data_IF_936472867176
#
_entry.id   IF_936472867176
#
_cell.length_a   1.000
_cell.length_b   1.000
_cell.length_c   1.000
_cell.angle_alpha   90.00
_cell.angle_beta   90.00
_cell.angle_gamma   90.00
#
_symmetry.space_group_name_H-M   'P 1'
#
loop_
_entity.id
_entity.type
_entity.pdbx_description
1 polymer ?
#
# COMPACT_ATOMS: atom_id res chain seq x y z
N UNK A 1 -27.28 -26.77 3.91
CA UNK A 1 -25.97 -26.74 3.12
C UNK A 1 -24.94 -26.23 3.18
N UNK A 2 -23.80 -26.83 3.27
CA UNK A 2 -23.08 -26.16 3.80
C UNK A 2 -22.04 -25.17 2.69
N UNK A 3 -22.55 -24.15 2.53
CA UNK A 3 -22.08 -23.15 1.77
C UNK A 3 -20.33 -22.86 1.51
N UNK A 4 -19.63 -22.95 2.76
CA UNK A 4 -18.43 -22.75 2.92
C UNK A 4 -17.51 -23.67 2.86
N UNK A 5 -17.24 -23.78 1.67
CA UNK A 5 -16.27 -24.70 0.86
C UNK A 5 -15.02 -23.78 0.48
N UNK A 6 -13.66 -24.66 0.76
CA UNK A 6 -12.24 -24.08 0.53
C UNK A 6 -12.61 -23.03 -1.15
N UNK A 7 -13.11 -23.72 -1.59
CA UNK A 7 -13.20 -23.08 -3.31
C UNK A 7 -13.77 -21.69 -3.12
N UNK A 8 -14.63 -21.34 -2.80
CA UNK A 8 -15.66 -20.40 -1.89
C UNK A 8 -14.75 -19.11 -1.54
N UNK A 9 -14.41 -19.64 -0.65
CA UNK A 9 -13.29 -18.71 0.49
C UNK A 9 -12.14 -18.22 -0.64
N UNK A 10 -11.41 -19.21 -1.82
CA UNK A 10 -10.48 -18.52 -2.14
C UNK A 10 -10.96 -17.56 -3.65
N UNK A 11 -12.13 -17.91 -4.23
CA UNK A 11 -13.02 -16.78 -5.27
C UNK A 11 -13.14 -15.58 -4.10
N UNK A 12 -13.26 -15.68 -2.87
CA UNK A 12 -13.75 -14.64 -2.25
C UNK A 12 -12.29 -13.62 -1.80
N UNK A 13 -11.38 -14.25 -1.69
CA UNK A 13 -10.01 -13.77 -1.80
C UNK A 13 -9.65 -13.02 -3.05
N UNK A 14 -9.51 -13.64 -4.40
CA UNK A 14 -9.09 -13.14 -5.18
C UNK A 14 -10.28 -11.47 -5.95
N UNK A 15 -11.79 -12.08 -5.68
CA UNK A 15 -12.71 -10.97 -5.48
C UNK A 15 -12.13 -9.64 -4.92
N UNK A 16 -12.23 -10.01 -3.62
CA UNK A 16 -11.55 -8.65 -2.87
C UNK A 16 -9.89 -7.96 -3.33
N UNK A 17 -9.60 -8.68 -3.78
CA UNK A 17 -7.95 -7.92 -4.19
C UNK A 17 -8.43 -7.53 -5.46
N UNK A 18 -9.28 -8.09 -6.52
CA UNK A 18 -9.37 -7.56 -7.46
C UNK A 18 -10.32 -5.95 -7.68
N UNK A 19 -11.38 -6.28 -6.43
CA UNK A 19 -11.97 -4.77 -5.52
C UNK A 19 -11.03 -3.79 -5.59
N UNK A 20 -10.00 -4.41 -4.12
CA UNK A 20 -8.90 -3.40 -4.09
C UNK A 20 -7.92 -2.45 -5.32
N UNK A 21 -7.96 -3.15 -6.43
CA UNK A 21 -7.32 -2.29 -7.94
C UNK A 21 -8.41 -1.87 -8.18
N UNK A 22 -9.39 -2.04 -8.20
CA UNK A 22 -10.66 -0.82 -8.77
C UNK A 22 -10.74 0.57 -7.96
N UNK A 23 -10.61 0.11 -6.47
CA UNK A 23 -10.85 0.81 -5.98
C UNK A 23 -9.52 2.13 -5.63
N UNK A 24 -8.07 1.40 -5.91
CA UNK A 24 -7.25 2.12 -5.96
C UNK A 24 -6.85 2.64 -7.55
N UNK A 25 -7.98 2.53 -8.53
CA UNK A 25 -7.76 3.47 -9.72
C UNK A 25 -8.43 4.69 -9.45
N UNK A 26 -9.44 4.65 -8.66
CA UNK A 26 -10.36 5.79 -8.23
C UNK A 26 -9.67 6.70 -7.54
N UNK A 27 -8.87 6.38 -6.16
CA UNK A 27 -8.03 7.59 -5.55
C UNK A 27 -6.83 7.79 -6.74
N UNK A 28 -6.49 6.86 -7.38
CA UNK A 28 -5.27 7.83 -7.93
C UNK A 28 -5.77 8.62 -9.05
N UNK A 29 -7.19 8.57 -9.72
CA UNK A 29 -8.00 9.64 -10.69
C UNK A 29 -8.02 10.76 -9.85
N UNK A 30 -8.39 10.82 -8.62
CA UNK A 30 -8.60 12.01 -7.83
C UNK A 30 -7.39 12.27 -7.51
N UNK A 31 -6.55 11.91 -6.82
CA UNK A 31 -5.28 12.66 -6.78
C UNK A 31 -4.76 13.63 -8.12
N UNK A 32 -4.75 12.57 -9.22
CA UNK A 32 -4.11 13.51 -10.56
C UNK A 32 -5.51 14.68 -10.71
N UNK A 33 -6.77 14.72 -10.47
CA UNK A 33 -7.65 15.44 -10.74
C UNK A 33 -6.81 16.81 -9.99
N UNK A 34 -7.13 16.42 -8.59
CA UNK A 34 -6.34 17.31 -7.81
C UNK A 34 -5.25 17.94 -7.85
N UNK A 35 -4.29 17.43 -8.34
CA UNK A 35 -2.81 18.18 -8.56
C UNK A 35 -2.89 18.45 -10.34
N UNK A 36 -4.00 18.02 -10.85
CA UNK A 36 -4.17 19.47 -12.37
C UNK A 36 -4.34 20.46 -11.71
N UNK A 37 -5.25 20.58 -11.10
CA UNK A 37 -6.66 21.71 -10.19
C UNK A 37 -5.47 22.96 -9.86
N UNK A 38 -4.60 21.87 -9.11
CA UNK A 38 -3.53 22.74 -8.15
C UNK A 38 -2.33 23.14 -9.19
N UNK A 39 -1.78 22.66 -9.90
CA UNK A 39 -1.28 23.13 -11.21
C UNK A 39 -1.97 23.97 -11.81
N UNK A 40 -3.18 24.56 -12.10
CA UNK A 40 -3.75 25.98 -12.61
C UNK A 40 -3.60 27.10 -11.87
N UNK A 41 -3.75 26.36 -10.59
CA UNK A 41 -3.45 27.57 -9.63
C UNK A 41 -2.37 27.96 -9.38
N UNK A 42 -1.06 27.72 -10.42
CA UNK A 42 0.11 28.44 -10.04
C UNK A 42 1.24 27.55 -9.28
N UNK A 43 1.27 26.71 -8.40
CA UNK A 43 1.34 26.04 -7.69
C UNK A 43 2.12 25.21 -9.07
N UNK A 44 3.64 24.91 -8.65
CA UNK A 44 5.19 24.69 -9.22
C UNK A 44 4.65 22.67 -9.31
N UNK A 45 4.90 22.54 -10.24
CA UNK A 45 5.10 21.07 -9.99
C UNK A 45 5.28 20.08 -11.92
N UNK A 46 5.86 19.40 -11.66
CA UNK A 46 5.67 18.98 -13.26
C UNK A 46 5.22 17.78 -13.24
N UNK A 47 3.74 17.69 -14.16
CA UNK A 47 2.89 16.52 -14.20
C UNK A 47 3.28 16.16 -15.36
N UNK A 48 4.84 15.74 -15.82
CA UNK A 48 4.58 14.66 -17.28
C UNK A 48 3.77 13.37 -16.94
N UNK A 49 4.23 12.36 -18.02
CA UNK A 49 3.56 11.61 -18.07
C UNK A 49 4.49 10.24 -17.25
N UNK A 50 5.13 10.39 -16.79
CA UNK A 50 6.09 9.10 -16.03
C UNK A 50 5.82 9.86 -14.58
N UNK A 51 5.17 11.02 -14.29
CA UNK A 51 4.45 11.39 -12.88
C UNK A 51 3.72 10.73 -12.73
N UNK A 52 2.23 11.12 -13.55
CA UNK A 52 0.85 10.46 -14.06
C UNK A 52 1.16 8.80 -13.35
N UNK A 53 1.46 8.22 -14.82
CA UNK A 53 1.81 6.79 -14.23
C UNK A 53 2.59 6.52 -12.56
N UNK A 54 3.35 6.75 -12.71
CA UNK A 54 4.42 6.36 -11.31
C UNK A 54 2.93 6.90 -9.85
N UNK A 55 1.87 8.32 -9.70
CA UNK A 55 1.19 8.12 -9.29
C UNK A 55 0.17 6.94 -8.98
N UNK A 56 -0.29 6.78 -10.33
CA UNK A 56 -0.97 5.41 -10.34
C UNK A 56 -0.61 4.36 -10.32
N UNK A 57 0.75 3.71 -10.38
CA UNK A 57 1.03 2.72 -9.93
C UNK A 57 1.62 2.46 -8.61
N UNK A 58 1.77 3.83 -7.67
CA UNK A 58 2.46 3.74 -6.40
C UNK A 58 1.30 3.56 -5.79
N UNK A 59 -0.12 4.37 -5.79
CA UNK A 59 -1.58 4.44 -5.46
C UNK A 59 -2.11 2.76 -5.41
N UNK A 60 -1.92 2.55 -6.51
CA UNK A 60 -2.33 0.90 -6.80
C UNK A 60 -1.51 0.30 -5.60
N UNK A 61 -0.39 -0.10 -5.59
CA UNK A 61 0.95 -1.06 -4.64
C UNK A 61 0.40 -0.58 -3.35
N UNK A 62 0.40 0.69 -3.23
CA UNK A 62 -0.09 1.41 -1.37
C UNK A 62 -1.30 0.93 -0.95
N UNK A 63 -2.49 1.03 -1.94
CA UNK A 63 -3.83 0.38 -1.86
C UNK A 63 -3.36 -0.80 -1.61
N UNK A 64 -2.69 -1.64 -2.51
CA UNK A 64 -3.09 -3.49 -2.18
C UNK A 64 -2.16 -3.65 -0.74
N UNK A 65 -1.18 -3.17 -0.51
CA UNK A 65 0.00 -3.31 0.63
C UNK A 65 -1.20 -3.47 1.91
N UNK A 66 -1.36 -2.17 1.65
CA UNK A 66 -2.37 -1.88 3.31
C UNK A 66 -3.74 -2.70 3.40
N UNK A 67 -4.04 -3.06 2.04
CA UNK A 67 -5.20 -3.86 1.87
C UNK A 67 -5.26 -5.32 2.39
N UNK A 68 -4.05 -5.67 1.79
CA UNK A 68 -4.15 -7.32 1.93
C UNK A 68 -3.16 -7.55 3.61
N UNK A 69 -2.45 -6.32 4.05
CA UNK A 69 -2.40 -6.25 5.21
C UNK A 69 -3.36 -6.56 6.56
N UNK A 70 -4.05 -5.29 6.24
CA UNK A 70 -5.59 -5.65 6.60
C UNK A 70 -5.99 -6.88 6.76
N UNK A 71 -6.69 -7.46 5.31
CA UNK A 71 -6.94 -8.82 5.71
C UNK A 71 -6.38 -9.84 6.34
N UNK A 72 -5.35 -9.94 6.73
CA UNK A 72 -4.29 -10.78 7.32
C UNK A 72 -4.66 -10.79 8.77
N UNK A 73 -5.12 -9.44 9.31
CA UNK A 73 -5.00 -8.93 10.36
C UNK A 73 -6.89 -9.07 10.74
N UNK A 74 -7.67 -9.24 9.93
CA UNK A 74 -9.34 -9.77 9.90
C UNK A 74 -8.72 -11.34 10.37
N UNK A 75 -8.06 -12.11 9.62
CA UNK A 75 -8.08 -13.61 8.93
C UNK A 75 -7.41 -13.98 10.72
N UNK A 76 -6.87 -13.25 11.55
CA UNK A 76 -6.45 -13.50 12.73
C UNK A 76 -7.31 -12.80 14.03
N UNK A 77 -8.41 -12.56 13.36
CA UNK A 77 -9.73 -12.45 14.30
C UNK A 77 -9.49 -10.67 14.80
N UNK A 78 -8.42 -10.17 14.71
CA UNK A 78 -9.07 -8.63 15.25
C UNK A 78 -9.53 -7.80 14.98
N UNK A 79 -10.09 -6.66 16.18
CA UNK A 79 -11.59 -6.25 16.15
C UNK A 79 -11.34 -4.89 14.97
N UNK A 80 -12.30 -4.56 14.08
CA UNK A 80 -12.28 -3.40 13.28
C UNK A 80 -11.59 -2.32 13.81
N UNK A 81 -11.98 -1.66 14.77
CA UNK A 81 -11.06 -0.77 15.21
C UNK A 81 -9.45 -0.27 15.70
N UNK A 82 -8.77 -2.00 16.04
CA UNK A 82 -7.92 -2.36 16.61
C UNK A 82 -7.01 -1.68 15.04
N UNK A 83 -7.51 -2.86 13.96
CA UNK A 83 -7.22 -2.82 13.00
C UNK A 83 -7.13 -1.67 11.97
N UNK A 84 -7.85 -0.76 12.24
CA UNK A 84 -7.84 0.50 11.48
C UNK A 84 -7.13 1.38 12.39
N UNK A 85 -6.78 1.31 13.79
CA UNK A 85 -5.88 2.28 14.47
C UNK A 85 -4.30 1.75 13.88
N UNK A 86 -3.85 0.48 13.71
CA UNK A 86 -2.35 -0.25 13.15
C UNK A 86 -2.30 0.47 11.98
N UNK A 87 -3.26 0.44 11.21
CA UNK A 87 -2.68 0.55 9.71
C UNK A 87 -2.91 2.65 9.85
N UNK A 88 -3.70 3.25 10.66
CA UNK A 88 -3.36 4.97 10.29
C UNK A 88 -2.29 4.90 10.73
N UNK A 89 -1.38 4.25 12.38
CA UNK A 89 -0.58 4.36 13.04
C UNK A 89 0.75 3.76 11.60
N UNK A 90 0.80 2.99 10.96
CA UNK A 90 1.68 2.64 9.69
C UNK A 90 1.49 3.85 8.90
N UNK A 91 0.41 3.82 8.12
CA UNK A 91 0.16 4.63 7.53
C UNK A 91 0.92 6.13 7.78
N UNK A 92 0.61 7.01 8.46
CA UNK A 92 0.67 8.27 8.90
C UNK A 92 1.91 8.79 9.89
N UNK A 93 2.27 7.78 10.94
CA UNK A 93 3.31 8.02 11.63
C UNK A 93 4.66 7.39 11.38
N UNK A 94 4.26 5.67 11.22
CA UNK A 94 5.88 5.15 11.08
C UNK A 94 6.71 6.09 10.38
N UNK A 95 6.02 6.74 9.03
CA UNK A 95 7.07 7.08 7.89
C UNK A 95 7.65 8.32 8.68
N UNK A 96 7.00 9.21 9.32
CA UNK A 96 7.34 10.47 9.93
C UNK A 96 8.21 10.26 10.98
N UNK A 97 8.27 9.08 11.51
CA UNK A 97 9.27 8.38 13.18
C UNK A 97 10.63 8.26 12.08
N UNK A 98 10.56 7.27 11.13
CA UNK A 98 11.70 6.99 10.23
C UNK A 98 12.08 8.00 9.64
N UNK A 99 11.31 9.46 8.94
CA UNK A 99 12.23 10.15 8.17
C UNK A 99 12.98 10.92 8.68
N UNK A 100 12.36 11.10 10.45
CA UNK A 100 12.79 12.42 11.63
C UNK A 100 14.05 10.90 11.91
N UNK A 101 14.34 9.75 11.75
CA UNK A 101 15.41 8.92 12.17
C UNK A 101 16.58 9.23 11.10
N UNK A 102 16.40 9.13 9.98
CA UNK A 102 16.93 9.33 8.82
C UNK A 102 17.47 10.58 8.41
N UNK A 103 16.99 11.88 9.24
CA UNK A 103 17.29 13.14 8.83
C UNK A 103 18.65 13.72 9.80
N UNK A 104 18.62 12.76 11.49
CA UNK A 104 19.35 12.71 12.36
C UNK A 104 20.30 11.62 12.35
N UNK A 105 20.57 10.69 11.80
CA UNK A 105 21.76 10.39 11.36
C UNK A 105 22.40 10.26 10.04
N UNK A 106 23.90 9.69 10.36
CA UNK A 106 25.17 9.88 9.48
C UNK A 106 25.03 8.35 8.81
N UNK A 107 24.62 7.46 8.84
CA UNK A 107 24.65 5.92 8.91
C UNK A 107 24.18 5.97 7.27
N UNK A 108 24.49 6.05 6.41
CA UNK A 108 24.10 5.79 4.91
C UNK A 108 23.37 4.10 4.67
N UNK A 109 23.94 3.26 5.15
CA UNK A 109 23.54 2.15 5.18
C UNK A 109 21.82 1.99 5.62
N UNK A 110 21.48 2.59 6.83
CA UNK A 110 20.61 2.42 7.95
C UNK A 110 19.36 3.87 6.93
N UNK A 111 20.05 4.38 6.43
CA UNK A 111 19.22 5.38 5.40
C UNK A 111 18.61 4.51 4.10
N UNK A 112 19.33 3.80 3.57
CA UNK A 112 19.44 3.17 2.66
C UNK A 112 18.24 1.51 2.69
N UNK A 113 18.57 1.23 4.11
CA UNK A 113 17.56 0.22 4.62
C UNK A 113 16.08 0.62 5.01
N UNK A 114 16.13 1.80 5.41
CA UNK A 114 14.35 2.74 5.92
C UNK A 114 14.24 2.84 4.34
N UNK A 115 14.30 3.71 3.76
CA UNK A 115 14.03 3.81 2.04
C UNK A 115 13.76 2.70 1.36
N UNK A 116 13.70 1.61 1.55
CA UNK A 116 13.32 0.41 1.00
C UNK A 116 12.31 -0.25 2.00
N UNK A 117 12.37 -0.05 2.93
CA UNK A 117 11.10 -0.57 3.54
C UNK A 117 9.68 -0.16 2.70
N UNK A 118 8.50 -0.91 2.89
CA UNK A 118 6.98 -0.48 2.26
C UNK A 118 6.86 0.83 2.85
N UNK A 119 6.46 0.50 3.85
CA UNK A 119 5.88 0.85 5.55
C UNK A 119 6.96 2.60 5.33
N UNK A 120 7.89 2.93 4.63
CA UNK A 120 8.68 4.14 4.64
C UNK A 120 8.25 4.27 2.94
N UNK A 121 8.52 3.76 2.11
CA UNK A 121 8.81 4.12 0.65
C UNK A 121 7.22 4.58 0.32
N UNK A 122 5.90 3.35 0.27
CA UNK A 122 4.88 3.63 -0.12
C UNK A 122 4.62 4.75 -0.05
N UNK A 123 4.22 5.29 1.71
CA UNK A 123 3.52 6.45 1.80
C UNK A 123 3.81 8.00 1.54
N UNK A 124 5.88 7.96 1.98
CA UNK A 124 6.37 9.14 0.98
C UNK A 124 6.52 8.82 -0.17
N UNK A 125 6.44 7.96 -1.23
CA UNK A 125 6.80 8.26 -2.63
C UNK A 125 5.03 8.54 -3.68
N UNK A 126 4.01 8.01 -2.61
CA UNK A 126 2.84 7.93 -3.44
C UNK A 126 2.73 8.80 -4.68
N UNK A 127 2.99 9.96 -3.92
CA UNK A 127 2.49 11.05 -4.67
C UNK A 127 3.10 12.34 -4.85
N UNK A 128 4.79 12.03 -4.43
CA UNK A 128 5.82 13.11 -4.19
C UNK A 128 6.35 13.10 -5.10
N UNK A 129 7.28 11.60 -5.99
CA UNK A 129 8.02 11.07 -6.51
C UNK A 129 8.07 9.78 -7.15
N UNK A 130 8.97 9.25 -8.38
CA UNK A 130 8.81 8.02 -8.78
C UNK A 130 9.96 7.40 -8.00
N UNK A 131 9.24 6.17 -7.34
CA UNK A 131 10.23 5.20 -6.81
C UNK A 131 11.45 4.53 -7.38
N UNK A 132 12.39 4.36 -7.26
CA UNK A 132 13.64 3.43 -7.46
C UNK A 132 13.12 2.05 -8.09
N UNK A 133 13.90 1.34 -8.90
CA UNK A 133 13.65 0.30 -8.97
C UNK A 133 13.55 -1.05 -8.04
N UNK A 134 14.76 -0.56 -7.20
CA UNK A 134 14.65 -1.35 -6.04
C UNK A 134 13.43 -1.49 -5.04
N UNK A 135 12.93 -0.38 -4.56
CA UNK A 135 11.80 0.07 -3.77
C UNK A 135 10.56 -0.86 -4.61
N UNK A 136 11.05 -0.48 -5.45
CA UNK A 136 9.40 -1.53 -6.61
C UNK A 136 9.98 -2.97 -6.35
N UNK A 137 10.66 -3.01 -6.22
CA UNK A 137 11.07 -4.75 -6.67
C UNK A 137 10.58 -5.53 -4.94
N UNK A 138 10.79 -4.44 -4.36
CA UNK A 138 10.86 -5.23 -2.32
C UNK A 138 9.13 -5.04 -2.21
N UNK A 139 8.51 -3.88 -3.13
CA UNK A 139 7.42 -3.47 -2.81
C UNK A 139 6.56 -4.78 -3.13
N UNK A 140 6.52 -4.70 -4.51
CA UNK A 140 5.95 -5.80 -5.48
C UNK A 140 6.08 -7.64 -4.83
N UNK A 141 7.36 -7.71 -4.27
CA UNK A 141 7.80 -9.05 -3.76
C UNK A 141 6.99 -9.08 -1.95
N UNK A 142 6.89 -8.09 -0.97
CA UNK A 142 6.28 -8.26 -0.13
C UNK A 142 5.15 -8.09 -0.30
N UNK A 143 3.92 -7.94 -1.44
CA UNK A 143 2.72 -7.83 -1.95
C UNK A 143 2.09 -9.36 -2.55
N UNK A 144 3.19 -9.72 -3.20
CA UNK A 144 3.13 -11.09 -3.64
C UNK A 144 2.87 -12.32 -2.39
N UNK A 145 3.86 -12.02 -1.34
CA UNK A 145 4.13 -12.64 -0.33
C UNK A 145 3.04 -12.43 0.86
N UNK A 146 1.91 -11.41 0.95
CA UNK A 146 1.20 -11.17 1.66
C UNK A 146 0.30 -12.14 0.71
N UNK A 147 -0.10 -11.75 -0.26
CA UNK A 147 -1.20 -12.25 -0.92
C UNK A 147 -1.35 -13.79 -0.94
N UNK A 148 -0.20 -14.87 -1.15
CA UNK A 148 -0.16 -15.82 -0.68
C UNK A 148 -0.29 -16.39 0.55
N UNK A 149 0.17 -15.31 1.88
CA UNK A 149 -0.15 -15.39 2.81
C UNK A 149 -1.62 -15.68 3.24
N UNK A 150 -2.44 -14.75 2.54
CA UNK A 150 -3.73 -14.36 2.84
C UNK A 150 -4.50 -15.74 2.26
N UNK A 151 -4.10 -16.48 1.05
CA UNK A 151 -4.66 -17.07 0.23
C UNK A 151 -4.16 -18.72 1.81
N UNK A 152 -3.26 -18.75 1.90
CA UNK A 152 -2.82 -20.25 3.02
C UNK A 152 -3.63 -19.88 3.74
N UNK A 153 -4.16 -18.69 5.04
CA UNK A 153 -4.46 -18.68 5.60
C UNK A 153 -6.31 -18.63 6.09
N UNK A 154 -6.92 -17.74 4.60
CA UNK A 154 -7.98 -17.57 4.34
C UNK A 154 -8.59 -19.73 4.43
N UNK A 155 -7.68 -20.52 3.28
CA UNK A 155 -8.01 -21.93 3.07
C UNK A 155 -8.52 -22.70 4.33
N UNK A 156 -7.83 -22.14 5.73
CA UNK A 156 -7.38 -22.95 7.28
C UNK A 156 -8.84 -22.10 7.56
N UNK A 157 -9.91 -21.16 7.31
CA UNK A 157 -10.31 -20.34 8.16
C UNK A 157 -11.25 -20.78 8.57
N UNK A 158 -12.12 -21.37 10.03
CA UNK A 158 -12.89 -21.93 10.24
C UNK A 158 -13.79 -20.78 10.92
N UNK A 159 -14.97 -20.20 10.81
CA UNK A 159 -15.65 -19.70 11.56
C UNK A 159 -16.02 -20.35 12.83
#
# INVERSE_FOLDING_TARGET
MKLNKQKNRMIYVLSNFLYAISVSIIYALNGIVLLVIVSKLGIPGDLGLDFIVAIVVNTILLVLFYFLLSYIFYLYKLKSGLVFGILVALLLFIPNILNTMMMNTSNDLFIKAIELLPFYSLPVFVASNTMSISQYLVVITTIILLYFFTLKKSKKYSF
#
